data_IF_450490170487
#
_entry.id   IF_450490170487
#
_cell.length_a   1.000
_cell.length_b   1.000
_cell.length_c   1.000
_cell.angle_alpha   90.00
_cell.angle_beta   90.00
_cell.angle_gamma   90.00
#
_symmetry.space_group_name_H-M   'P 1'
#
loop_
_entity.id
_entity.type
_entity.pdbx_description
1 polymer ?
#
# COMPACT_ATOMS: atom_id res chain seq x y z
N UNK A 1 -4.02 -11.73 10.18
CA UNK A 1 -2.81 -10.67 10.71
C UNK A 1 -1.38 -11.29 10.48
N UNK A 2 -0.20 -11.22 10.22
CA UNK A 2 0.87 -11.68 9.84
C UNK A 2 2.22 -11.30 10.76
N UNK A 3 2.72 -12.30 12.00
CA UNK A 3 3.03 -11.55 12.87
C UNK A 3 4.85 -11.19 11.82
N UNK A 4 4.97 -11.59 11.15
CA UNK A 4 6.11 -11.18 10.22
C UNK A 4 5.95 -9.76 9.58
N UNK A 5 4.98 -9.16 9.58
CA UNK A 5 4.61 -7.85 9.10
C UNK A 5 4.52 -6.90 10.46
N UNK A 6 3.99 -7.26 11.42
CA UNK A 6 3.99 -6.82 12.95
C UNK A 6 4.70 -5.33 13.43
N UNK A 7 5.72 -5.74 12.61
CA UNK A 7 6.59 -4.61 13.15
C UNK A 7 6.42 -3.33 12.78
N UNK A 8 6.04 -3.28 11.23
CA UNK A 8 5.91 -2.19 10.26
C UNK A 8 4.76 -1.32 10.85
N UNK A 9 3.64 -2.15 11.67
CA UNK A 9 2.91 -1.40 12.09
C UNK A 9 2.67 -0.58 14.20
N UNK A 10 3.51 -1.42 14.40
CA UNK A 10 4.41 -0.68 15.61
C UNK A 10 4.85 0.22 15.79
N UNK A 11 6.37 0.31 14.71
CA UNK A 11 6.96 1.30 14.67
C UNK A 11 6.40 2.47 15.00
N UNK A 12 7.05 3.89 15.87
CA UNK A 12 6.10 4.83 16.29
C UNK A 12 6.50 6.04 15.16
N UNK A 13 5.63 6.01 13.96
CA UNK A 13 6.07 6.93 13.20
C UNK A 13 4.89 7.95 12.57
N UNK A 14 4.82 8.80 12.31
CA UNK A 14 3.69 9.95 11.95
C UNK A 14 2.53 9.35 11.60
N UNK A 15 2.44 8.50 10.87
CA UNK A 15 1.25 7.91 9.96
C UNK A 15 0.69 6.37 10.86
N UNK A 16 1.44 6.16 11.83
CA UNK A 16 1.22 4.78 12.90
C UNK A 16 -0.18 4.36 12.88
N UNK A 17 -1.88 5.36 13.34
CA UNK A 17 -2.68 5.20 13.61
C UNK A 17 -3.20 4.94 12.20
N UNK A 18 -3.21 5.52 10.98
CA UNK A 18 -3.63 5.38 9.44
C UNK A 18 -3.09 4.24 8.98
N UNK A 19 -2.20 3.89 9.29
CA UNK A 19 -1.37 2.58 8.54
C UNK A 19 -1.73 1.47 9.14
N UNK A 20 -2.07 1.37 10.29
CA UNK A 20 -2.96 0.57 11.11
C UNK A 20 -4.22 0.13 10.74
N UNK A 21 -5.12 1.82 10.66
CA UNK A 21 -6.87 1.27 9.84
C UNK A 21 -6.37 0.86 8.50
N UNK A 22 -6.08 1.59 7.42
CA UNK A 22 -5.51 0.50 6.29
C UNK A 22 -5.17 -0.60 6.75
N UNK A 23 -4.37 -1.29 7.42
CA UNK A 23 -4.17 -3.12 7.62
C UNK A 23 -5.46 -3.62 7.66
N UNK A 24 -6.77 -2.76 8.73
CA UNK A 24 -7.54 -3.54 8.90
C UNK A 24 -8.57 -3.47 7.57
N UNK A 25 -8.84 -2.37 7.46
CA UNK A 25 -9.58 -2.71 5.85
C UNK A 25 -9.20 -3.59 4.52
N UNK A 26 -7.89 -3.74 4.18
CA UNK A 26 -6.98 -3.94 3.51
C UNK A 26 -7.18 -5.70 3.75
N UNK A 27 -7.58 -5.71 5.31
CA UNK A 27 -7.19 -7.40 5.50
C UNK A 27 -9.05 -7.65 5.40
N UNK A 28 -9.82 -6.78 5.50
CA UNK A 28 -11.62 -7.18 5.70
C UNK A 28 -11.76 -7.53 3.98
N UNK A 29 -10.75 -6.80 3.17
CA UNK A 29 -11.30 -7.52 1.98
C UNK A 29 -10.54 -8.78 1.58
N UNK A 30 -10.85 -9.39 2.14
CA UNK A 30 -10.21 -10.84 2.12
C UNK A 30 -8.55 -10.99 1.71
N UNK A 31 -7.43 -9.90 1.62
CA UNK A 31 -6.36 -10.28 0.92
C UNK A 31 -5.59 -10.57 2.10
N UNK A 32 -4.57 -11.80 1.55
CA UNK A 32 -3.48 -12.41 2.31
C UNK A 32 -2.81 -11.41 2.77
N UNK A 33 -2.02 -11.10 4.19
CA UNK A 33 -0.60 -10.41 4.39
C UNK A 33 0.74 -10.81 4.38
N UNK A 34 1.50 -10.79 3.61
CA UNK A 34 2.77 -11.05 3.26
C UNK A 34 4.07 -9.49 3.74
N UNK A 35 4.93 -10.03 3.85
CA UNK A 35 5.93 -9.18 3.93
C UNK A 35 6.79 -8.92 2.68
N UNK A 36 6.76 -8.25 1.91
CA UNK A 36 7.88 -8.08 0.88
C UNK A 36 8.77 -6.95 0.48
N UNK A 37 9.86 -6.74 0.28
CA UNK A 37 10.22 -5.36 0.33
C UNK A 37 10.51 -5.04 1.52
N UNK A 38 10.61 -5.19 2.76
CA UNK A 38 10.54 -4.18 4.04
C UNK A 38 8.93 -3.83 3.90
N UNK A 39 8.01 -4.35 3.58
CA UNK A 39 6.78 -3.31 3.67
C UNK A 39 5.11 -4.43 3.64
N UNK A 40 4.66 -4.31 4.32
CA UNK A 40 3.56 -5.21 4.45
C UNK A 40 2.43 -5.02 2.55
N UNK A 41 2.55 -6.05 2.55
CA UNK A 41 2.38 -6.67 0.71
C UNK A 41 1.19 -7.47 0.76
N UNK A 42 -0.12 -7.08 0.20
CA UNK A 42 -1.43 -7.88 -0.12
C UNK A 42 -1.91 -8.64 -0.82
N UNK A 43 -2.44 -9.88 -0.45
CA UNK A 43 -2.18 -10.65 -2.31
C UNK A 43 -3.57 -11.38 -2.36
N UNK A 44 -3.80 -11.78 -3.53
CA UNK A 44 -4.83 -12.47 -3.40
C UNK A 44 -4.74 -13.65 -4.79
N UNK A 45 -4.70 -14.77 -4.18
CA UNK A 45 -3.88 -16.05 -5.02
C UNK A 45 -2.60 -16.12 -5.30
N UNK A 46 -1.71 -15.54 -4.45
CA UNK A 46 -0.36 -15.33 -4.79
C UNK A 46 -0.27 -14.11 -5.44
N UNK A 47 -0.91 -13.35 -5.99
CA UNK A 47 -0.97 -11.64 -7.07
C UNK A 47 -0.72 -11.17 -5.91
N UNK A 48 0.02 -9.94 -6.08
CA UNK A 48 0.42 -9.23 -5.71
C UNK A 48 -0.85 -7.89 -5.80
N UNK A 49 -1.79 -7.51 -5.10
CA UNK A 49 -2.85 -6.16 -5.20
C UNK A 49 -2.23 -4.80 -4.72
N UNK A 50 -2.14 -4.98 -3.63
CA UNK A 50 -1.42 -3.34 -2.64
C UNK A 50 -0.66 -3.74 -1.70
N UNK A 51 0.44 -2.56 -1.53
CA UNK A 51 1.05 -2.47 -0.38
C UNK A 51 0.37 -1.50 0.15
N UNK A 52 0.83 -1.41 1.55
CA UNK A 52 0.91 -0.23 2.36
C UNK A 52 2.06 0.16 2.53
N UNK A 53 2.51 1.61 2.31
CA UNK A 53 3.49 2.18 2.47
C UNK A 53 3.53 3.20 3.46
N UNK A 54 4.41 3.75 4.42
CA UNK A 54 4.69 4.98 4.88
C UNK A 54 5.71 5.96 4.41
N UNK A 55 5.45 7.28 3.73
CA UNK A 55 6.64 8.35 3.35
C UNK A 55 6.50 9.13 4.26
N UNK A 56 7.42 10.13 4.77
CA UNK A 56 8.16 11.37 4.95
C UNK A 56 6.95 12.50 5.26
N UNK A 57 5.80 12.60 4.25
CA UNK A 57 4.82 13.38 4.02
C UNK A 57 3.33 12.54 3.86
N UNK A 58 3.39 11.67 3.22
CA UNK A 58 1.88 10.75 3.39
C UNK A 58 1.97 9.29 3.73
N UNK A 59 1.04 9.08 3.85
CA UNK A 59 1.04 6.97 4.02
C UNK A 59 0.12 6.76 2.43
N UNK A 60 0.15 5.69 2.20
CA UNK A 60 -0.25 5.04 1.04
C UNK A 60 -0.95 3.86 1.00
N UNK A 61 -2.28 3.52 0.06
CA UNK A 61 -1.97 2.03 -0.50
C UNK A 61 -1.68 1.94 -2.00
N UNK A 62 -0.64 1.56 -2.21
CA UNK A 62 -0.06 1.31 -3.51
C UNK A 62 -0.76 -0.15 -4.64
N UNK A 63 -1.33 0.33 -5.39
CA UNK A 63 -2.13 -0.77 -6.17
C UNK A 63 -1.74 -1.12 -7.42
N UNK A 64 -0.73 -2.44 -7.09
CA UNK A 64 -0.80 -3.38 -8.30
C UNK A 64 -1.28 -3.04 -9.34
N UNK A 65 -1.29 -2.51 -10.57
CA UNK A 65 -2.07 -2.30 -11.67
C UNK A 65 -3.06 -1.71 -11.72
N UNK A 66 -3.17 -0.36 -10.67
CA UNK A 66 -3.85 0.53 -10.47
C UNK A 66 -4.50 1.48 -11.33
N UNK A 67 -3.60 1.68 -12.52
CA UNK A 67 -3.93 2.39 -13.63
C UNK A 67 -5.38 1.48 -14.32
N UNK A 68 -5.59 0.72 -14.19
CA UNK A 68 -6.87 -0.04 -14.53
C UNK A 68 -7.92 -0.19 -13.88
N UNK A 69 -7.72 0.61 -12.52
CA UNK A 69 -8.99 0.63 -11.66
C UNK A 69 -9.95 1.85 -12.13
N UNK A 70 -11.59 1.25 -11.58
CA UNK A 70 -12.39 2.46 -12.17
C UNK A 70 -11.99 3.57 -10.86
N UNK A 71 -11.94 4.85 -11.53
CA UNK A 71 -11.20 5.96 -10.50
C UNK A 71 -12.05 7.44 -10.74
N UNK A 72 -13.45 6.81 -10.13
CA UNK A 72 -15.15 7.61 -10.29
C UNK A 72 -14.90 8.93 -9.84
N UNK A 73 -13.99 9.12 -8.60
CA UNK A 73 -13.99 10.43 -7.70
C UNK A 73 -12.71 11.20 -8.09
N UNK A 74 -11.90 11.07 -8.87
CA UNK A 74 -10.37 11.30 -9.59
C UNK A 74 -9.49 11.28 -8.14
N UNK A 75 -9.11 10.55 -7.60
CA UNK A 75 -9.00 10.33 -6.17
C UNK A 75 -7.06 9.65 -6.23
N UNK A 76 -7.50 9.06 -7.31
CA UNK A 76 -6.01 7.73 -7.70
C UNK A 76 -4.97 8.63 -8.06
N UNK A 77 -3.93 8.71 -7.26
CA UNK A 77 -2.27 9.69 -8.11
C UNK A 77 -1.61 8.87 -8.48
N UNK A 78 -1.26 9.13 -9.67
CA UNK A 78 -0.28 7.99 -10.37
C UNK A 78 1.15 8.31 -9.05
N UNK A 79 2.02 6.68 -9.15
CA UNK A 79 2.76 7.20 -8.44
C UNK A 79 4.12 7.66 -8.64
N UNK A 80 4.56 8.02 -10.07
CA UNK A 80 5.54 8.81 -10.87
C UNK A 80 5.34 10.55 -10.77
N UNK A 81 4.09 11.06 -9.94
CA UNK A 81 4.14 12.00 -10.16
C UNK A 81 4.25 12.54 -9.39
N UNK A 82 4.09 11.32 -7.45
CA UNK A 82 4.70 11.93 -6.54
C UNK A 82 6.16 11.68 -5.92
N UNK A 83 6.95 10.11 -7.08
CA UNK A 83 7.96 10.37 -7.19
C UNK A 83 8.59 10.20 -8.23
N UNK A 84 9.43 10.98 -8.38
CA UNK A 84 10.20 10.48 -9.45
C UNK A 84 11.50 9.57 -9.35
N UNK A 85 10.95 7.91 -9.33
CA UNK A 85 12.05 7.45 -9.11
C UNK A 85 12.60 6.52 -10.43
N UNK A 86 13.44 6.38 -10.86
CA UNK A 86 13.46 5.71 -12.27
C UNK A 86 13.61 4.02 -11.64
N UNK A 87 13.09 3.05 -12.29
CA UNK A 87 13.47 1.92 -12.19
C UNK A 87 12.76 1.11 -11.12
N UNK A 88 11.79 1.83 -10.55
CA UNK A 88 11.26 0.58 -8.93
C UNK A 88 9.35 -0.10 -9.32
N UNK A 89 8.90 0.72 -10.09
CA UNK A 89 7.45 0.53 -9.97
C UNK A 89 6.70 0.77 -11.12
N UNK A 90 6.71 -0.06 -12.18
CA UNK A 90 5.62 0.13 -13.22
C UNK A 90 4.11 0.26 -12.92
N UNK A 91 3.56 1.59 -12.55
CA UNK A 91 1.67 1.66 -12.89
C UNK A 91 1.40 1.63 -11.71
N UNK A 92 1.71 1.40 -10.53
CA UNK A 92 1.02 1.80 -9.01
C UNK A 92 0.21 2.95 -8.97
N UNK A 93 -1.53 2.76 -8.30
CA UNK A 93 -1.44 3.94 -8.23
C UNK A 93 -1.93 4.60 -6.83
N UNK A 94 -1.99 5.40 -5.85
CA UNK A 94 -1.84 5.70 -4.60
C UNK A 94 -3.13 6.52 -4.49
N UNK A 95 -3.29 5.68 -3.55
CA UNK A 95 -4.76 6.52 -2.49
C UNK A 95 -4.13 7.31 -1.47
N UNK A 96 -4.32 8.66 -1.46
CA UNK A 96 -3.55 9.66 -0.52
C UNK A 96 -4.67 10.40 0.19
#
# INVERSE_FOLDING_TARGET
>A
MNAKADFYFNEDKKWKEAVAQLRLVVLDCGLSEELKWGVPCYTLQGNNIVLIHDFKEYCALLFFKGALLNDPDGILVHQTEIHRQPGKFGSAMCWK
#
